data_IF_748018229442
#
_entry.id   IF_748018229442
#
_cell.length_a   1.000
_cell.length_b   1.000
_cell.length_c   1.000
_cell.angle_alpha   90.00
_cell.angle_beta   90.00
_cell.angle_gamma   90.00
#
_symmetry.space_group_name_H-M   'P 1'
#
loop_
_entity.id
_entity.type
_entity.pdbx_description
1 polymer ?
#
# COMPACT_ATOMS: atom_id res chain seq x y z
N UNK A 1 15.97 -1.71 8.68
CA UNK A 1 16.72 -2.22 7.58
C UNK A 1 16.84 -3.29 7.69
N UNK A 2 16.28 -4.17 6.58
CA UNK A 2 15.88 -5.81 6.35
C UNK A 2 17.40 -5.89 5.68
N UNK A 3 17.71 -7.11 6.64
CA UNK A 3 19.48 -7.75 6.03
C UNK A 3 18.93 -9.25 5.07
N UNK A 4 19.45 -8.99 4.49
CA UNK A 4 19.10 -10.45 3.39
C UNK A 4 19.87 -11.01 3.52
N UNK A 5 20.44 -12.39 3.69
CA UNK A 5 21.27 -13.01 3.65
C UNK A 5 21.82 -13.39 2.46
N UNK A 6 23.26 -13.62 2.08
CA UNK A 6 23.32 -13.76 0.44
C UNK A 6 24.50 -14.87 0.40
N UNK A 7 24.80 -16.02 -0.51
CA UNK A 7 25.75 -16.81 -0.81
C UNK A 7 27.30 -15.64 -0.36
N UNK A 8 27.25 -14.03 -0.85
CA UNK A 8 28.76 -13.03 -0.68
C UNK A 8 28.27 -12.14 1.55
N UNK A 9 27.64 -12.78 1.71
CA UNK A 9 27.82 -11.73 3.00
C UNK A 9 25.86 -11.24 3.13
N UNK A 10 25.66 -10.05 3.52
CA UNK A 10 24.36 -9.50 4.06
C UNK A 10 24.20 -8.44 2.90
N UNK A 11 22.95 -8.69 1.73
CA UNK A 11 22.36 -7.46 1.19
C UNK A 11 21.29 -6.47 2.15
N UNK A 12 21.55 -5.06 1.60
CA UNK A 12 20.58 -4.46 2.79
C UNK A 12 19.18 -3.45 2.22
N UNK A 13 18.44 -3.64 2.42
CA UNK A 13 17.13 -3.21 1.58
C UNK A 13 16.21 -2.48 2.88
N UNK A 14 15.88 -1.39 2.18
CA UNK A 14 15.09 -0.11 2.83
C UNK A 14 13.39 -0.47 2.73
N UNK A 15 12.38 -0.84 3.31
CA UNK A 15 11.08 -1.05 2.90
C UNK A 15 10.44 0.50 3.40
N UNK A 16 10.75 1.44 4.20
CA UNK A 16 10.05 2.49 4.35
C UNK A 16 10.58 3.75 4.93
N UNK A 17 10.47 4.96 4.71
CA UNK A 17 10.52 6.60 5.06
C UNK A 17 10.62 6.93 3.58
N UNK A 18 10.28 7.16 2.64
CA UNK A 18 10.32 7.31 1.26
C UNK A 18 9.48 8.24 0.67
N UNK A 19 8.18 8.85 1.52
CA UNK A 19 7.82 9.62 0.80
C UNK A 19 7.84 11.01 -0.19
N UNK A 20 7.17 11.10 -1.03
CA UNK A 20 7.43 12.41 -2.19
C UNK A 20 6.57 13.06 -1.78
N UNK A 21 6.65 14.80 -1.20
CA UNK A 21 5.66 15.52 -1.14
C UNK A 21 4.61 16.06 -2.67
N UNK A 22 3.70 15.39 -2.50
CA UNK A 22 3.10 15.93 -3.31
C UNK A 22 2.31 17.33 -3.44
N UNK A 23 1.70 17.05 -4.68
CA UNK A 23 1.42 18.53 -5.30
C UNK A 23 0.04 18.31 -5.75
N UNK A 24 -0.26 17.45 -6.27
CA UNK A 24 -1.56 16.74 -6.55
C UNK A 24 -2.09 15.50 -6.01
N UNK A 25 -3.64 15.19 -6.26
CA UNK A 25 -4.17 14.51 -6.00
C UNK A 25 -3.43 12.93 -6.85
N UNK A 26 -3.83 11.68 -5.65
CA UNK A 26 -3.32 10.79 -6.74
C UNK A 26 -3.74 10.24 -7.91
N UNK A 27 -3.68 9.63 -8.99
CA UNK A 27 -4.32 8.93 -9.70
C UNK A 27 -5.59 8.30 -9.33
N UNK A 28 -5.06 7.36 -8.24
CA UNK A 28 -5.88 6.27 -7.76
C UNK A 28 -7.33 6.25 -7.07
N UNK A 29 -6.59 7.61 -5.77
CA UNK A 29 -7.73 8.55 -4.76
C UNK A 29 -8.75 9.17 -5.61
N UNK A 30 -8.17 9.67 -6.57
CA UNK A 30 -9.06 10.38 -7.62
C UNK A 30 -10.29 9.98 -8.01
N UNK A 31 -9.87 8.84 -8.87
CA UNK A 31 -11.08 7.19 -9.61
C UNK A 31 -11.46 7.01 -8.94
N UNK A 32 -11.29 6.51 -7.53
CA UNK A 32 -11.97 5.84 -6.11
C UNK A 32 -13.09 7.04 -5.89
N UNK A 33 -12.81 8.63 -5.63
CA UNK A 33 -13.42 9.58 -5.13
C UNK A 33 -14.57 9.80 -6.38
N UNK A 34 -13.89 9.84 -7.66
CA UNK A 34 -14.65 9.97 -8.51
C UNK A 34 -16.16 8.79 -8.97
N UNK A 35 -15.88 7.38 -8.59
CA UNK A 35 -16.63 6.73 -8.75
C UNK A 35 -17.40 6.40 -7.97
N UNK A 36 -17.64 7.15 -6.67
CA UNK A 36 -18.29 6.66 -5.54
C UNK A 36 -18.13 5.95 -4.63
N UNK A 37 -17.09 5.11 -5.11
CA UNK A 37 -16.49 4.22 -4.24
C UNK A 37 -15.77 4.39 -2.84
N UNK A 38 -15.26 5.43 -2.38
CA UNK A 38 -15.29 6.30 -1.24
C UNK A 38 -16.62 6.47 -0.27
N UNK A 39 -16.74 6.08 0.59
CA UNK A 39 -18.25 6.30 1.49
C UNK A 39 -17.67 6.30 3.22
N UNK A 40 -18.54 6.80 3.59
CA UNK A 40 -18.66 7.37 5.17
C UNK A 40 -17.20 8.03 5.13
N UNK A 41 -16.49 6.78 6.92
CA UNK A 41 -15.61 7.25 7.26
C UNK A 41 -14.03 6.71 6.94
N UNK A 42 -13.11 7.74 6.06
CA UNK A 42 -12.34 7.12 5.40
C UNK A 42 -10.84 7.49 6.23
N UNK A 43 -9.60 5.92 5.97
CA UNK A 43 -8.94 6.59 6.59
C UNK A 43 -7.65 6.23 4.82
N UNK A 44 -6.79 7.45 5.08
CA UNK A 44 -5.12 7.15 4.10
C UNK A 44 -4.33 6.40 4.86
N UNK A 45 -4.16 5.20 4.71
CA UNK A 45 -3.39 4.23 5.27
C UNK A 45 -2.26 4.27 4.14
N UNK A 46 -0.74 4.65 5.05
CA UNK A 46 0.29 4.86 4.53
C UNK A 46 0.65 5.88 4.04
N UNK A 47 -0.24 7.46 4.09
CA UNK A 47 -0.46 8.48 3.57
C UNK A 47 0.87 9.49 3.49
N UNK A 48 2.36 9.03 3.90
CA UNK A 48 3.09 10.08 3.77
C UNK A 48 2.72 10.98 4.33
N UNK A 49 3.28 12.59 3.71
CA UNK A 49 2.82 13.35 4.08
C UNK A 49 1.63 14.03 3.83
N UNK A 50 0.49 13.06 3.40
CA UNK A 50 -0.89 13.17 3.73
C UNK A 50 -1.43 14.42 2.94
N UNK A 51 -1.43 14.63 1.85
CA UNK A 51 -1.89 15.53 0.57
C UNK A 51 -3.04 14.90 0.23
N UNK A 52 -3.22 13.23 -0.07
CA UNK A 52 -4.52 13.08 -0.62
C UNK A 52 -6.18 13.33 0.82
N UNK A 53 -5.16 12.22 1.80
CA UNK A 53 -6.15 12.52 2.72
C UNK A 53 -7.06 14.60 3.03
N UNK A 54 -5.77 15.04 3.54
CA UNK A 54 -5.93 16.13 3.38
C UNK A 54 -7.09 17.36 2.36
N UNK A 55 -6.37 16.62 1.06
CA UNK A 55 -7.10 17.01 -0.31
C UNK A 55 -8.84 16.75 0.20
N UNK A 56 -9.01 15.58 0.54
CA UNK A 56 -10.16 14.95 0.65
C UNK A 56 -11.09 14.87 1.87
N UNK A 57 -10.49 15.22 3.28
CA UNK A 57 -10.74 15.65 4.46
C UNK A 57 -10.78 13.99 4.81
N UNK A 58 -9.93 13.53 4.78
CA UNK A 58 -9.94 11.83 4.84
C UNK A 58 -8.79 12.03 6.49
N UNK A 59 -9.25 10.81 7.37
CA UNK A 59 -8.15 10.64 8.27
C UNK A 59 -6.59 9.86 7.98
N UNK A 60 -5.67 9.86 8.25
CA UNK A 60 -4.45 10.00 7.85
C UNK A 60 -3.92 9.25 8.87
N UNK A 61 -2.85 8.31 8.51
CA UNK A 61 -1.43 7.44 8.90
C UNK A 61 -0.51 7.49 8.52
N UNK A 62 0.29 7.32 9.27
CA UNK A 62 1.91 7.06 8.06
C UNK A 62 2.99 6.98 9.55
N UNK A 63 3.28 5.73 9.21
CA UNK A 63 4.30 5.14 10.84
C UNK A 63 5.54 6.02 10.75
N UNK A 64 5.70 7.12 9.68
CA UNK A 64 7.24 7.97 9.72
C UNK A 64 6.39 9.03 9.71
N UNK A 65 5.66 9.93 8.75
CA UNK A 65 4.95 10.88 8.39
C UNK A 65 3.99 11.03 9.27
N UNK A 66 3.16 10.24 9.50
CA UNK A 66 2.16 10.87 10.30
C UNK A 66 1.82 9.81 11.47
N UNK A 67 2.47 9.56 12.91
CA UNK A 67 2.94 8.35 13.51
C UNK A 67 1.50 8.96 14.47
N UNK A 68 0.37 9.77 14.52
CA UNK A 68 -1.39 9.83 14.98
C UNK A 68 -1.31 8.64 15.13
N UNK A 69 -1.81 7.54 16.53
CA UNK A 69 -2.57 6.60 16.18
C UNK A 69 -3.95 7.09 15.92
N UNK A 70 -4.50 5.65 15.44
CA UNK A 70 -5.55 6.05 14.76
C UNK A 70 -6.46 4.83 15.06
N UNK A 71 -7.98 4.83 15.73
CA UNK A 71 -9.06 4.15 16.05
C UNK A 71 -9.89 4.01 14.75
N UNK A 72 -10.24 2.67 14.50
CA UNK A 72 -11.23 2.19 13.47
C UNK A 72 -12.78 2.38 14.21
N UNK A 73 -13.98 1.74 13.80
CA UNK A 73 -13.88 1.01 12.26
C UNK A 73 -14.02 2.30 11.54
N UNK A 74 -13.63 2.06 10.09
CA UNK A 74 -13.45 3.04 9.23
C UNK A 74 -14.16 2.60 8.40
N UNK A 75 -15.03 2.92 7.71
CA UNK A 75 -15.70 2.46 6.30
C UNK A 75 -14.86 2.45 4.70
N UNK A 76 -14.30 3.11 4.55
CA UNK A 76 -13.31 3.22 3.55
C UNK A 76 -12.06 3.33 3.95
N UNK A 77 -11.20 2.31 3.47
CA UNK A 77 -9.64 2.29 3.64
C UNK A 77 -8.67 2.61 2.46
N UNK A 78 -7.83 3.52 1.93
CA UNK A 78 -7.59 3.55 0.80
C UNK A 78 -5.68 3.49 1.44
N UNK A 79 -5.37 2.52 0.49
CA UNK A 79 -3.64 2.38 0.86
C UNK A 79 -2.98 2.77 -0.33
N UNK A 80 -2.51 3.58 -0.83
CA UNK A 80 -1.83 4.19 -1.96
C UNK A 80 -0.60 3.89 -1.82
N UNK A 81 -0.09 2.95 -3.20
CA UNK A 81 1.14 2.08 -3.46
C UNK A 81 2.18 2.09 -2.65
N UNK A 82 1.65 1.71 -1.02
CA UNK A 82 2.34 1.38 0.37
C UNK A 82 3.05 0.41 0.60
N UNK A 83 2.54 -0.92 -0.80
CA UNK A 83 2.47 -2.62 -0.44
C UNK A 83 3.76 -2.61 -1.51
N UNK A 84 3.97 -1.53 -2.51
CA UNK A 84 4.86 -2.10 -3.25
C UNK A 84 6.07 -1.98 -2.42
N UNK A 85 6.26 -0.92 -1.40
CA UNK A 85 7.48 -0.51 -0.98
C UNK A 85 7.79 -1.48 0.09
N UNK A 86 6.64 -2.81 0.77
CA UNK A 86 6.90 -3.57 1.81
C UNK A 86 7.05 -4.69 1.17
N UNK A 87 7.70 -5.44 2.17
CA UNK A 87 8.34 -7.30 1.47
C UNK A 87 7.02 -7.51 2.21
N UNK A 88 7.22 -8.84 2.05
CA UNK A 88 5.72 -10.21 2.16
C UNK A 88 5.43 -9.97 3.78
N UNK A 89 6.27 -10.17 4.53
CA UNK A 89 6.32 -10.36 5.98
C UNK A 89 5.44 -8.90 6.32
N UNK A 90 5.97 -7.89 5.90
CA UNK A 90 5.56 -6.44 6.59
C UNK A 90 4.08 -5.85 5.76
N UNK A 91 3.74 -6.42 3.96
CA UNK A 91 2.71 -6.15 3.70
C UNK A 91 1.45 -7.16 4.62
N UNK A 92 1.95 -8.53 4.77
CA UNK A 92 0.95 -9.25 5.97
C UNK A 92 0.65 -8.46 7.11
N UNK A 93 1.14 -7.70 8.02
CA UNK A 93 1.08 -6.77 8.96
C UNK A 93 0.46 -6.15 9.05
N UNK A 94 0.42 -5.15 7.47
CA UNK A 94 -0.48 -4.50 7.37
C UNK A 94 -1.80 -4.68 6.71
N UNK A 95 -1.81 -6.06 5.91
CA UNK A 95 -2.90 -6.61 5.73
C UNK A 95 -4.14 -6.41 7.10
N UNK A 96 -3.31 -7.03 7.74
CA UNK A 96 -4.25 -7.31 9.34
C UNK A 96 -4.38 -5.84 9.85
N UNK A 97 -3.59 -5.27 9.85
CA UNK A 97 -3.91 -4.39 10.56
C UNK A 97 -4.86 -3.39 9.69
N UNK A 98 -5.07 -3.13 8.57
CA UNK A 98 -6.45 -2.78 7.90
C UNK A 98 -7.10 -3.33 8.21
N UNK A 99 -7.18 -4.68 7.98
CA UNK A 99 -8.50 -5.60 7.85
C UNK A 99 -9.25 -5.56 9.44
N UNK A 100 -8.58 -4.79 10.81
CA UNK A 100 -9.22 -4.95 12.01
C UNK A 100 -9.26 -3.51 11.81
N UNK A 101 -9.38 -2.51 11.26
CA UNK A 101 -9.50 -1.06 11.50
C UNK A 101 -10.83 -0.88 10.20
N UNK A 102 -11.26 -1.96 9.75
CA UNK A 102 -12.08 -1.71 8.72
C UNK A 102 -13.95 -2.67 9.85
N UNK A 103 -14.60 -1.68 9.28
CA UNK A 103 -15.89 -1.93 9.90
C UNK A 103 -16.71 -3.15 8.90
N UNK A 104 -17.81 -4.54 9.66
CA UNK A 104 -18.12 -5.39 8.89
C UNK A 104 -18.32 -5.42 7.32
N UNK A 105 -19.11 -4.39 6.99
CA UNK A 105 -19.54 -4.23 5.64
C UNK A 105 -18.33 -3.13 4.51
N UNK A 106 -17.39 -3.08 5.40
CA UNK A 106 -16.47 -1.75 5.06
C UNK A 106 -15.72 -2.13 3.66
N UNK A 107 -14.77 -1.57 2.88
CA UNK A 107 -13.85 -1.79 2.00
C UNK A 107 -12.81 -1.33 2.17
N UNK A 108 -11.16 -2.22 2.17
CA UNK A 108 -10.06 -1.53 1.96
C UNK A 108 -9.89 -1.52 0.43
N UNK A 109 -9.31 -0.07 -0.23
CA UNK A 109 -8.83 -0.05 -1.76
C UNK A 109 -7.33 -0.06 -1.47
N UNK A 110 -6.29 -0.96 -2.44
CA UNK A 110 -5.03 -1.25 -2.84
C UNK A 110 -5.10 -0.97 -4.15
N UNK A 111 -4.07 0.36 -4.30
CA UNK A 111 -3.79 1.09 -5.40
C UNK A 111 -2.46 0.17 -5.80
N UNK A 112 -1.90 0.14 -6.46
CA UNK A 112 -0.62 -0.84 -6.58
C UNK A 112 -0.35 0.10 -8.23
N UNK A 113 1.14 0.62 -8.22
CA UNK A 113 1.42 1.12 -9.36
C UNK A 113 1.42 -0.33 -10.28
N UNK A 114 1.60 -0.40 -11.86
CA UNK A 114 2.02 -1.10 -12.91
C UNK A 114 3.04 -0.99 -13.78
N UNK A 115 3.13 0.61 -13.46
CA UNK A 115 4.35 1.37 -13.87
C UNK A 115 6.09 1.27 -13.99
N UNK A 116 6.42 -0.50 -13.00
CA UNK A 116 7.50 -1.16 -12.87
C UNK A 116 7.20 -2.65 -13.00
N UNK A 117 8.77 -2.56 -13.49
CA UNK A 117 9.22 -4.20 -13.78
C UNK A 117 8.22 -5.50 -12.84
N UNK A 118 7.68 -6.19 -13.75
CA UNK A 118 6.67 -7.58 -13.01
C UNK A 118 7.77 -8.40 -12.13
N UNK A 119 9.03 -8.03 -12.03
CA UNK A 119 10.06 -8.37 -10.99
C UNK A 119 10.53 -7.83 -10.40
N UNK A 120 9.52 -6.23 -10.05
CA UNK A 120 10.21 -5.42 -9.28
C UNK A 120 11.11 -4.58 -9.47
N UNK A 121 11.53 -3.67 -8.95
CA UNK A 121 12.89 -3.25 -8.90
C UNK A 121 13.54 -2.02 -7.39
N UNK A 122 14.91 -2.14 -7.84
CA UNK A 122 15.39 -1.41 -6.27
C UNK A 122 15.15 -0.15 -6.67
N UNK A 123 14.76 0.95 -6.08
CA UNK A 123 14.84 2.35 -6.20
C UNK A 123 16.03 2.75 -5.67
N UNK A 124 15.99 4.11 -5.77
CA UNK A 124 16.38 5.26 -4.89
C UNK A 124 17.08 4.49 -3.27
N UNK A 125 18.31 4.70 -2.72
CA UNK A 125 18.34 4.46 -1.74
C UNK A 125 18.17 3.02 -1.19
N UNK A 126 18.59 2.28 -2.45
CA UNK A 126 18.21 0.54 -2.16
C UNK A 126 16.54 0.12 -1.09
N UNK A 127 15.41 0.74 -2.00
CA UNK A 127 14.35 1.15 -1.36
C UNK A 127 13.85 0.07 -2.46
N UNK A 128 12.98 -1.14 -1.99
CA UNK A 128 12.42 -2.10 -2.75
C UNK A 128 10.86 -1.78 -3.02
N UNK A 129 10.62 -1.59 -4.33
CA UNK A 129 9.32 -1.89 -5.09
C UNK A 129 9.17 -3.00 -6.03
N UNK A 130 8.42 -3.50 -5.07
CA UNK A 130 8.12 -5.27 -5.51
C UNK A 130 6.36 -4.90 -6.47
N UNK A 131 6.13 -5.42 -7.40
CA UNK A 131 5.51 -5.65 -8.30
C UNK A 131 4.27 -6.54 -8.17
N UNK A 132 3.27 -5.98 -6.83
CA UNK A 132 2.46 -6.50 -5.74
C UNK A 132 1.37 -7.03 -7.01
N UNK A 133 0.96 -8.38 -6.61
CA UNK A 133 -0.22 -9.29 -7.65
C UNK A 133 -0.30 -9.78 -6.32
N UNK A 134 -2.11 -10.07 -6.25
CA UNK A 134 -2.85 -10.69 -5.33
C UNK A 134 -4.01 -11.57 -5.38
N UNK A 135 -4.52 -12.42 -4.73
CA UNK A 135 -5.50 -13.11 -5.81
C UNK A 135 -6.46 -12.26 -5.04
N UNK A 136 -6.65 -10.97 -4.88
CA UNK A 136 -7.77 -10.18 -4.67
C UNK A 136 -8.86 -9.70 -5.63
N UNK A 137 -10.20 -9.00 -5.72
CA UNK A 137 -11.05 -8.87 -6.71
C UNK A 137 -10.34 -8.06 -7.20
N UNK A 138 -10.00 -7.30 -9.01
CA UNK A 138 -9.39 -5.72 -9.69
C UNK A 138 -10.70 -4.92 -9.61
N UNK A 139 -11.05 -4.01 -9.29
CA UNK A 139 -11.86 -3.32 -9.74
C UNK A 139 -11.43 -2.17 -11.00
N UNK A 140 -10.55 -1.63 -10.88
CA UNK A 140 -10.08 -1.38 -12.00
C UNK A 140 -8.33 -1.17 -12.32
N UNK A 141 -7.90 -1.53 -13.19
CA UNK A 141 -6.70 -1.77 -13.85
C UNK A 141 -6.32 -0.98 -15.10
N UNK A 142 -5.09 -0.70 -14.99
CA UNK A 142 -5.11 0.59 -16.30
C UNK A 142 -3.27 0.28 -16.10
N UNK A 143 -2.68 0.46 -18.02
CA UNK A 143 -1.32 0.84 -18.22
C UNK A 143 -0.56 1.27 -16.41
N UNK A 144 -0.99 2.16 -15.91
CA UNK A 144 -0.27 2.42 -14.80
C UNK A 144 -0.49 2.28 -13.55
N UNK A 145 -1.51 1.66 -13.18
CA UNK A 145 -2.02 0.88 -11.58
C UNK A 145 -3.03 0.28 -12.02
N UNK A 146 -3.41 -0.47 -10.84
CA UNK A 146 -4.23 -1.50 -10.66
C UNK A 146 -4.90 -1.36 -9.09
N UNK A 147 -6.42 -0.93 -8.89
CA UNK A 147 -7.03 -1.04 -7.43
C UNK A 147 -7.58 -2.47 -7.80
N UNK A 148 -7.16 -3.13 -5.99
CA UNK A 148 -7.77 -3.91 -5.60
C UNK A 148 -8.74 -3.85 -4.74
N UNK A 149 -9.52 -4.67 -4.33
CA UNK A 149 -10.64 -4.45 -3.33
C UNK A 149 -10.33 -5.89 -1.73
N UNK A 150 -10.57 -4.83 -1.04
CA UNK A 150 -10.15 -6.29 0.22
C UNK A 150 -11.28 -5.60 1.36
N UNK A 151 -12.36 -6.76 1.34
CA UNK A 151 -13.05 -6.72 2.83
C UNK A 151 -12.50 -7.02 4.21
N UNK A 152 -13.22 -6.91 5.28
CA UNK A 152 -12.47 -7.14 6.10
C UNK A 152 -12.13 -8.69 6.94
N UNK A 153 -12.93 -9.34 6.48
CA UNK A 153 -13.02 -11.12 6.83
C UNK A 153 -12.32 -12.01 5.40
N UNK A 154 -12.02 -11.03 4.71
CA UNK A 154 -11.34 -12.00 3.11
C UNK A 154 -10.11 -12.75 3.06
N UNK A 155 -9.92 -13.82 3.06
CA UNK A 155 -8.90 -14.31 2.71
C UNK A 155 -8.34 -14.76 1.25
N UNK A 156 -7.12 -14.06 0.83
CA UNK A 156 -6.62 -14.35 0.21
C UNK A 156 -4.94 -14.86 0.16
N UNK A 157 -4.37 -14.59 -1.16
CA UNK A 157 -2.82 -15.30 -1.29
C UNK A 157 -2.47 -13.76 -1.89
N UNK A 158 -1.13 -13.45 -1.23
CA UNK A 158 -0.14 -12.64 -1.83
C UNK A 158 0.91 -13.49 -3.05
N UNK A 159 0.55 -12.95 -3.98
CA UNK A 159 0.93 -13.53 -4.95
C UNK A 159 2.66 -12.68 -5.75
N UNK A 160 2.94 -12.04 -5.16
CA UNK A 160 4.10 -10.83 -5.42
C UNK A 160 5.24 -11.87 -5.71
N UNK A 161 6.27 -11.83 -6.41
CA UNK A 161 7.59 -12.25 -6.96
C UNK A 161 8.28 -11.32 -6.20
N UNK A 162 9.13 -11.62 -4.90
CA UNK A 162 9.38 -11.09 -4.43
C UNK A 162 10.76 -10.25 -4.64
N UNK A 163 11.49 -9.27 -4.85
CA UNK A 163 12.75 -8.82 -5.31
C UNK A 163 13.96 -9.31 -4.12
N UNK A 164 13.79 -9.23 -3.22
CA UNK A 164 14.51 -9.94 -1.93
C UNK A 164 14.81 -11.84 -2.14
N UNK A 165 13.85 -12.61 -3.06
CA UNK A 165 14.47 -14.01 -2.98
C UNK A 165 15.40 -13.53 -3.77
N UNK A 166 15.44 -12.81 -5.19
CA UNK A 166 16.34 -13.41 -5.93
C UNK A 166 17.73 -11.96 -5.44
N UNK A 167 17.43 -11.79 -3.97
CA UNK A 167 19.06 -10.94 -3.54
C UNK A 167 19.75 -11.78 -3.19
N UNK A 168 19.21 -13.06 -2.57
CA UNK A 168 19.96 -14.45 -1.52
C UNK A 168 21.02 -15.00 -2.79
#
# INVERSE_FOLDING_TARGET
MSKIRTGRGYRYVKELGGAVRRTQVSAGALWLTSHGMVRGRVLDFGCGFGFDAAHFGWDAFDPYYRQTPVEGPYDTIVCNHVLNMLTRTSRLQAFETMQRLLGEEATAYLIVPRNIPERGKLGLRKRIQNYVRLSLPVIHEEEKLAIYRMNPHVTFSDLTDEIEERMK
#
